data_IF_402551475853
#
_entry.id   IF_402551475853
#
_cell.length_a   1.000
_cell.length_b   1.000
_cell.length_c   1.000
_cell.angle_alpha   90.00
_cell.angle_beta   90.00
_cell.angle_gamma   90.00
#
_symmetry.space_group_name_H-M   'P 1'
#
loop_
_entity.id
_entity.type
_entity.pdbx_description
1 polymer ?
#
# COMPACT_ATOMS: atom_id res chain seq x y z
N UNK A 1 -4.02 12.05 -5.25
CA UNK A 1 -3.94 11.52 -6.39
C UNK A 1 -3.48 13.01 -7.63
N UNK A 2 -2.83 13.57 -8.23
CA UNK A 2 -3.02 14.03 -9.15
C UNK A 2 -4.18 13.99 -10.48
N UNK A 3 -4.78 14.77 -10.52
CA UNK A 3 -5.99 14.74 -11.50
C UNK A 3 -5.29 13.77 -12.42
N UNK A 4 -5.99 12.96 -13.33
CA UNK A 4 -5.49 12.43 -14.52
C UNK A 4 -6.15 13.31 -15.84
N UNK A 5 -5.56 13.29 -16.85
CA UNK A 5 -5.10 14.27 -17.79
C UNK A 5 -6.64 13.94 -18.90
N UNK A 6 -7.11 14.48 -19.18
CA UNK A 6 -7.60 14.52 -20.68
C UNK A 6 -6.77 15.94 -21.77
N UNK A 7 -6.13 15.00 -22.95
CA UNK A 7 -5.29 16.15 -23.58
C UNK A 7 -6.44 16.20 -25.03
N UNK A 8 -6.27 17.43 -25.77
CA UNK A 8 -6.89 17.64 -26.48
C UNK A 8 -5.83 18.32 -27.74
N UNK A 9 -5.82 17.46 -28.87
CA UNK A 9 -4.87 18.00 -30.12
C UNK A 9 -5.18 18.93 -31.36
N UNK A 10 -5.13 19.89 -31.21
CA UNK A 10 -5.81 20.30 -33.03
C UNK A 10 -5.25 21.65 -33.56
N UNK A 11 -4.70 21.63 -34.81
CA UNK A 11 -4.06 22.85 -35.40
C UNK A 11 -4.52 24.35 -35.04
N UNK A 12 -5.85 24.04 -35.38
CA UNK A 12 -6.96 25.04 -35.25
C UNK A 12 -7.15 25.72 -33.75
N UNK A 13 -6.78 26.75 -33.49
CA UNK A 13 -6.27 27.70 -31.87
C UNK A 13 -8.26 27.74 -31.66
N UNK A 14 -8.76 28.00 -32.34
CA UNK A 14 -9.89 28.53 -31.64
C UNK A 14 -11.02 27.43 -31.71
N UNK A 15 -11.04 26.13 -32.53
CA UNK A 15 -11.18 24.47 -32.07
C UNK A 15 -10.74 23.83 -30.64
N UNK A 16 -9.61 24.25 -30.70
CA UNK A 16 -9.09 23.92 -29.88
C UNK A 16 -9.28 24.47 -28.03
N UNK A 17 -9.68 25.77 -28.38
CA UNK A 17 -9.91 26.65 -27.12
C UNK A 17 -11.58 26.01 -26.68
N UNK A 18 -12.60 25.91 -28.10
CA UNK A 18 -13.75 25.68 -27.49
C UNK A 18 -13.72 23.67 -26.79
N UNK A 19 -12.98 23.05 -27.28
CA UNK A 19 -12.82 21.52 -26.76
C UNK A 19 -12.48 21.55 -25.71
N UNK A 20 -11.49 22.78 -25.21
CA UNK A 20 -10.48 22.96 -23.53
C UNK A 20 -11.88 23.45 -23.27
N UNK A 21 -12.97 24.40 -23.68
CA UNK A 21 -13.81 25.43 -22.62
C UNK A 21 -14.72 24.55 -22.38
N UNK A 22 -15.36 23.57 -23.03
CA UNK A 22 -16.03 22.38 -23.31
C UNK A 22 -15.69 21.21 -21.98
N UNK A 23 -14.37 21.09 -22.18
CA UNK A 23 -14.29 19.87 -21.18
C UNK A 23 -13.57 20.31 -19.83
N UNK A 24 -13.08 21.52 -19.64
CA UNK A 24 -13.10 22.12 -18.31
C UNK A 24 -14.16 22.74 -17.99
N UNK A 25 -15.39 23.06 -18.42
CA UNK A 25 -16.13 23.38 -17.82
C UNK A 25 -17.25 21.84 -17.29
N UNK A 26 -17.03 20.95 -17.90
CA UNK A 26 -17.53 19.36 -17.39
C UNK A 26 -16.88 18.37 -16.62
N UNK A 27 -15.72 18.85 -16.90
CA UNK A 27 -15.06 17.46 -16.29
C UNK A 27 -13.62 18.21 -15.04
N UNK A 28 -13.67 19.37 -15.46
CA UNK A 28 -12.49 20.31 -14.45
C UNK A 28 -12.61 19.69 -13.30
N UNK A 29 -13.93 19.15 -12.18
CA UNK A 29 -13.88 19.09 -11.16
C UNK A 29 -13.00 17.69 -10.88
N UNK A 30 -12.39 16.62 -11.83
CA UNK A 30 -11.90 15.25 -11.89
C UNK A 30 -10.92 15.62 -12.19
N UNK A 31 -10.61 15.98 -13.49
CA UNK A 31 -9.51 16.14 -14.68
C UNK A 31 -8.72 17.27 -14.90
N UNK A 32 -7.84 17.20 -14.91
CA UNK A 32 -7.16 18.13 -15.69
C UNK A 32 -6.68 18.12 -17.31
N UNK A 33 -7.58 19.05 -17.78
CA UNK A 33 -7.48 19.40 -19.13
C UNK A 33 -6.22 19.82 -19.83
N UNK A 34 -5.64 19.64 -20.76
CA UNK A 34 -4.42 20.13 -21.51
C UNK A 34 -4.86 20.03 -23.17
N UNK A 35 -4.27 21.44 -23.47
CA UNK A 35 -4.58 21.31 -25.21
C UNK A 35 -3.15 21.53 -25.91
N UNK A 36 -2.69 20.89 -26.62
CA UNK A 36 -1.88 21.14 -27.58
C UNK A 36 -1.96 21.93 -29.08
N UNK A 37 -1.25 22.82 -29.68
CA UNK A 37 -1.35 23.20 -31.01
C UNK A 37 -0.86 22.42 -32.13
N UNK A 38 0.32 21.38 -31.67
CA UNK A 38 0.83 20.33 -32.74
C UNK A 38 0.75 19.22 -32.34
N UNK A 39 0.58 17.90 -33.06
CA UNK A 39 0.96 16.71 -32.57
C UNK A 39 2.38 16.17 -32.54
N UNK A 40 3.24 16.92 -32.62
CA UNK A 40 4.62 16.44 -31.88
C UNK A 40 4.88 17.62 -30.12
N UNK A 41 4.27 18.50 -30.59
CA UNK A 41 4.39 19.11 -29.36
C UNK A 41 3.85 18.27 -28.24
N UNK A 42 2.08 17.87 -28.60
CA UNK A 42 1.17 16.96 -27.65
C UNK A 42 2.15 15.58 -27.43
N UNK A 43 3.11 14.95 -28.57
CA UNK A 43 3.84 14.00 -28.05
C UNK A 43 5.14 13.70 -26.93
N UNK A 44 5.81 15.18 -26.76
CA UNK A 44 6.44 15.48 -26.27
C UNK A 44 6.03 15.92 -24.73
N UNK A 45 4.85 16.28 -24.91
CA UNK A 45 4.10 16.51 -23.79
C UNK A 45 3.91 15.23 -23.14
N UNK A 46 3.06 14.42 -23.77
CA UNK A 46 3.34 12.53 -23.30
C UNK A 46 4.43 12.25 -22.71
N UNK A 47 5.20 12.21 -23.38
CA UNK A 47 6.64 11.88 -22.82
C UNK A 47 6.77 12.41 -21.39
N UNK A 48 7.11 13.62 -20.98
CA UNK A 48 7.05 14.31 -19.95
C UNK A 48 6.36 14.08 -19.23
N UNK A 49 5.07 13.59 -18.93
CA UNK A 49 4.05 13.42 -17.94
C UNK A 49 4.25 12.07 -18.11
N UNK A 50 4.79 11.14 -18.67
CA UNK A 50 5.29 9.77 -18.58
C UNK A 50 6.32 9.31 -17.76
N UNK A 51 7.62 10.47 -17.71
CA UNK A 51 8.45 10.71 -16.89
C UNK A 51 7.75 11.13 -15.54
N UNK A 52 7.08 11.77 -15.10
CA UNK A 52 6.27 12.23 -14.05
C UNK A 52 5.34 11.53 -13.43
N UNK A 53 5.16 9.97 -14.16
CA UNK A 53 3.89 9.04 -14.03
C UNK A 53 2.54 9.43 -13.38
N UNK A 54 2.05 10.25 -14.54
CA UNK A 54 1.12 11.17 -14.63
C UNK A 54 -0.16 10.69 -15.33
N UNK A 55 -1.21 10.26 -14.98
CA UNK A 55 -2.22 9.60 -15.88
C UNK A 55 -3.15 10.13 -16.57
N UNK A 56 -3.01 9.43 -18.24
CA UNK A 56 -3.75 10.06 -19.14
C UNK A 56 -5.26 9.34 -19.05
N UNK A 57 -6.04 9.99 -19.15
CA UNK A 57 -7.55 9.28 -19.36
C UNK A 57 -8.04 9.19 -21.01
N UNK A 58 -7.83 10.51 -21.17
CA UNK A 58 -8.51 10.46 -23.07
C UNK A 58 -7.59 11.40 -23.59
N UNK A 59 -7.11 11.02 -25.03
CA UNK A 59 -6.62 11.76 -25.99
C UNK A 59 -7.89 12.02 -27.22
N UNK A 60 -7.62 13.23 -27.22
CA UNK A 60 -8.49 13.96 -28.33
C UNK A 60 -7.93 14.22 -29.46
N UNK A 61 -7.78 14.09 -30.68
CA UNK A 61 -7.06 14.70 -31.55
C UNK A 61 -7.98 15.02 -32.62
N UNK A 62 -7.87 16.47 -33.38
CA UNK A 62 -8.36 16.58 -34.84
C UNK A 62 -7.62 15.37 -35.81
N UNK A 63 -8.44 15.20 -36.65
CA UNK A 63 -8.10 14.07 -38.06
C UNK A 63 -7.06 14.80 -39.34
N UNK A 64 -7.29 16.03 -39.06
CA UNK A 64 -6.51 16.92 -40.63
C UNK A 64 -5.70 17.76 -39.73
N UNK A 65 -4.41 17.60 -39.09
CA UNK A 65 -3.09 18.36 -38.64
C UNK A 65 -1.98 18.52 -39.70
N UNK A 66 -1.48 19.56 -39.60
CA UNK A 66 0.25 19.80 -40.43
C UNK A 66 0.70 18.18 -40.16
N UNK A 67 1.29 17.73 -41.05
CA UNK A 67 2.76 16.75 -40.80
C UNK A 67 2.79 15.45 -40.00
N UNK A 68 1.49 15.28 -39.27
CA UNK A 68 1.29 14.20 -38.50
C UNK A 68 -0.57 14.28 -38.38
N UNK A 69 -0.97 13.16 -39.43
CA UNK A 69 -2.63 12.95 -38.82
C UNK A 69 -2.68 12.65 -37.39
N UNK A 70 -4.51 13.09 -37.24
CA UNK A 70 -4.70 12.64 -35.86
C UNK A 70 -4.72 10.95 -35.53
N UNK A 71 -4.86 10.03 -36.54
CA UNK A 71 -4.64 8.74 -36.40
C UNK A 71 -3.09 7.80 -36.11
N UNK A 72 -2.43 8.95 -37.13
CA UNK A 72 -0.99 8.74 -36.77
C UNK A 72 -0.48 8.80 -35.65
N UNK A 73 -0.75 10.62 -35.21
CA UNK A 73 -0.59 11.00 -34.07
C UNK A 73 -1.39 9.68 -32.56
N UNK A 74 -2.46 9.22 -32.88
CA UNK A 74 -2.96 8.39 -31.71
C UNK A 74 -2.19 7.28 -31.48
N UNK A 75 -2.05 6.52 -32.62
CA UNK A 75 -0.72 5.47 -32.91
C UNK A 75 0.60 5.39 -32.03
N UNK A 76 0.72 6.73 -31.94
CA UNK A 76 2.27 6.99 -31.31
C UNK A 76 1.90 7.23 -30.01
N UNK A 77 1.09 7.57 -29.60
CA UNK A 77 0.44 8.31 -28.18
C UNK A 77 0.44 6.75 -27.21
N UNK A 78 -0.25 5.91 -28.11
CA UNK A 78 -1.06 4.21 -27.51
C UNK A 78 0.46 3.78 -26.91
N UNK A 79 1.59 3.82 -28.01
CA UNK A 79 2.31 3.48 -27.26
C UNK A 79 3.61 4.08 -25.63
N UNK A 80 2.48 5.24 -25.81
CA UNK A 80 3.16 5.75 -24.50
C UNK A 80 2.24 5.58 -23.59
N UNK A 81 0.99 5.83 -23.66
CA UNK A 81 -0.65 5.22 -22.84
C UNK A 81 -1.14 5.09 -23.55
N UNK A 82 -0.86 3.01 -23.39
CA UNK A 82 -1.57 2.05 -23.88
C UNK A 82 -3.66 2.11 -23.22
N UNK A 83 -3.96 2.37 -22.11
CA UNK A 83 -4.65 2.13 -21.49
C UNK A 83 -5.82 3.65 -21.69
N UNK A 84 -4.97 4.91 -21.99
CA UNK A 84 -5.59 6.10 -22.78
C UNK A 84 -7.04 5.56 -23.55
N UNK A 85 -8.04 6.09 -23.49
CA UNK A 85 -9.04 6.26 -24.11
C UNK A 85 -8.62 7.66 -25.49
N UNK A 86 -8.92 7.36 -26.66
CA UNK A 86 -9.01 8.00 -27.81
C UNK A 86 -10.05 8.20 -28.63
N UNK A 87 -10.17 9.28 -28.75
CA UNK A 87 -11.11 9.97 -29.41
C UNK A 87 -10.63 11.10 -30.93
N UNK A 88 -11.14 10.49 -31.91
CA UNK A 88 -11.25 11.42 -33.23
C UNK A 88 -11.80 12.50 -33.72
N UNK A 89 -11.67 14.22 -33.70
CA UNK A 89 -12.28 15.41 -33.98
C UNK A 89 -12.72 14.97 -35.70
N UNK A 90 -13.27 14.92 -36.57
CA UNK A 90 -13.42 15.38 -38.14
C UNK A 90 -14.30 15.91 -38.70
N UNK A 91 -14.21 16.21 -39.50
CA UNK A 91 -15.18 17.21 -40.74
C UNK A 91 -16.12 15.89 -41.69
N UNK A 92 -17.33 16.07 -41.87
CA UNK A 92 -18.04 15.38 -42.86
C UNK A 92 -17.60 14.64 -43.88
N UNK A 93 -16.60 15.76 -44.48
CA UNK A 93 -15.83 14.96 -46.02
C UNK A 93 -15.23 14.10 -45.46
N UNK A 94 -14.54 13.48 -44.36
CA UNK A 94 -13.58 12.46 -43.82
C UNK A 94 -13.96 11.03 -43.65
N UNK A 95 -15.48 10.86 -43.47
CA UNK A 95 -15.86 9.78 -42.86
C UNK A 95 -15.55 8.22 -43.39
N UNK A 96 -15.37 8.10 -44.98
CA UNK A 96 -15.14 6.87 -45.48
C UNK A 96 -13.41 7.00 -45.13
N UNK A 97 -12.25 7.78 -45.05
CA UNK A 97 -11.04 7.65 -44.62
C UNK A 97 -10.87 7.50 -43.45
N UNK A 98 -12.21 7.77 -42.42
CA UNK A 98 -11.42 7.54 -41.55
C UNK A 98 -12.09 6.15 -40.21
N UNK A 99 -13.18 5.17 -41.34
CA UNK A 99 -13.47 4.20 -41.36
C UNK A 99 -12.72 3.21 -40.79
N UNK A 100 -11.56 3.37 -42.36
CA UNK A 100 -10.73 2.61 -42.31
C UNK A 100 -9.22 1.98 -41.18
N UNK A 101 -9.09 3.55 -41.05
CA UNK A 101 -8.39 3.80 -39.54
C UNK A 101 -8.77 3.30 -38.28
N UNK A 102 -9.63 3.32 -38.13
CA UNK A 102 -10.51 2.60 -36.78
C UNK A 102 -9.92 1.24 -36.54
N UNK A 103 -9.74 0.67 -37.34
CA UNK A 103 -9.69 -0.88 -36.36
C UNK A 103 -8.06 -1.07 -36.65
N UNK A 104 -7.48 -0.27 -37.31
CA UNK A 104 -5.70 -0.46 -36.82
C UNK A 104 -5.42 -0.10 -35.46
N UNK A 105 -6.00 1.12 -35.12
CA UNK A 105 -5.38 1.89 -34.00
C UNK A 105 -6.21 1.97 -33.09
N UNK A 106 -7.22 1.52 -32.66
CA UNK A 106 -8.18 1.41 -31.70
C UNK A 106 -8.51 2.68 -31.13
N UNK A 107 -8.87 3.51 -32.00
CA UNK A 107 -9.46 4.64 -31.70
C UNK A 107 -11.57 4.18 -31.10
N UNK A 108 -11.88 4.59 -29.94
CA UNK A 108 -12.70 4.17 -28.98
C UNK A 108 -13.97 5.05 -29.63
N UNK A 109 -13.77 6.23 -30.17
CA UNK A 109 -14.49 7.38 -30.40
C UNK A 109 -15.05 8.03 -31.53
N UNK A 110 -15.36 8.52 -32.31
CA UNK A 110 -14.80 10.09 -33.63
C UNK A 110 -16.10 10.76 -32.99
N UNK A 111 -16.01 11.91 -32.83
CA UNK A 111 -17.05 13.39 -33.12
C UNK A 111 -17.15 14.44 -34.48
N UNK A 112 -17.81 14.42 -34.38
CA UNK A 112 -18.23 15.42 -35.79
C UNK A 112 -17.74 16.81 -35.66
N UNK A 113 -17.44 17.62 -36.08
CA UNK A 113 -16.85 19.50 -35.77
C UNK A 113 -18.62 19.73 -36.78
N UNK A 114 -19.23 20.49 -36.56
CA UNK A 114 -19.11 21.22 -35.09
C UNK A 114 -20.06 20.10 -33.77
N UNK A 115 -19.35 20.24 -32.65
CA UNK A 115 -20.36 19.30 -31.55
C UNK A 115 -21.74 19.99 -30.84
N UNK A 116 -21.88 20.87 -31.12
CA UNK A 116 -22.88 22.23 -30.66
C UNK A 116 -24.49 21.33 -30.88
N UNK A 117 -25.34 21.29 -29.54
CA UNK A 117 -24.99 21.59 -28.73
C UNK A 117 -23.72 20.08 -27.45
N UNK A 118 -23.09 20.68 -26.83
CA UNK A 118 -21.99 19.69 -26.20
C UNK A 118 -22.78 18.44 -25.78
N UNK A 119 -23.80 18.83 -24.61
CA UNK A 119 -24.68 17.99 -24.06
C UNK A 119 -25.07 17.10 -25.01
N UNK A 120 -25.50 17.15 -25.94
CA UNK A 120 -26.35 15.81 -27.08
C UNK A 120 -25.52 15.00 -27.81
N UNK A 121 -23.83 15.70 -28.18
CA UNK A 121 -23.21 15.19 -29.42
C UNK A 121 -21.82 15.06 -28.86
N UNK A 122 -21.18 15.32 -27.46
CA UNK A 122 -19.99 15.22 -26.80
C UNK A 122 -19.86 14.49 -25.22
N UNK A 123 -20.71 15.47 -24.08
CA UNK A 123 -20.34 14.72 -23.23
C UNK A 123 -21.41 13.22 -23.25
N UNK A 124 -22.06 13.17 -23.71
CA UNK A 124 -22.71 11.40 -23.39
C UNK A 124 -21.66 10.58 -23.98
N UNK A 125 -21.40 10.78 -25.26
CA UNK A 125 -20.35 9.73 -25.12
C UNK A 125 -18.52 9.79 -24.85
N UNK A 126 -18.09 11.15 -23.74
CA UNK A 126 -17.03 11.04 -23.26
C UNK A 126 -16.98 10.44 -22.05
N UNK A 127 -18.65 10.72 -21.66
CA UNK A 127 -18.79 9.69 -20.18
C UNK A 127 -18.54 8.79 -20.18
N UNK A 128 -19.19 8.11 -21.57
CA UNK A 128 -19.03 6.36 -21.50
C UNK A 128 -17.70 5.60 -21.82
N UNK A 129 -16.86 6.83 -22.36
CA UNK A 129 -15.30 6.75 -22.39
C UNK A 129 -14.52 6.70 -21.32
N UNK A 130 -15.11 7.81 -20.36
CA UNK A 130 -14.58 8.11 -19.42
C UNK A 130 -14.99 6.84 -18.04
N UNK A 131 -16.11 6.87 -18.09
CA UNK A 131 -16.36 5.46 -17.24
C UNK A 131 -15.66 4.15 -17.75
N UNK A 132 -15.98 3.93 -18.65
CA UNK A 132 -14.57 2.30 -19.43
C UNK A 132 -13.43 2.93 -19.00
N UNK A 133 -12.65 3.78 -18.63
CA UNK A 133 -11.11 4.02 -18.41
C UNK A 133 -11.47 4.02 -17.31
N UNK A 134 -12.12 4.21 -16.27
CA UNK A 134 -12.46 4.32 -14.63
C UNK A 134 -12.06 2.87 -14.21
N UNK A 135 -13.18 2.07 -15.12
CA UNK A 135 -13.35 0.88 -14.38
C UNK A 135 -12.13 -0.41 -14.39
N UNK A 136 -11.72 0.39 -16.15
CA UNK A 136 -10.13 -0.03 -16.46
C UNK A 136 -9.19 0.30 -15.60
N UNK A 137 -8.89 1.52 -15.51
CA UNK A 137 -7.90 2.11 -14.77
C UNK A 137 -7.63 1.39 -13.33
N UNK A 138 -6.47 0.96 -13.27
CA UNK A 138 -5.60 0.42 -12.18
C UNK A 138 -4.18 1.36 -11.63
N UNK A 139 -4.41 2.41 -11.06
CA UNK A 139 -3.28 3.21 -10.88
C UNK A 139 -2.06 2.61 -10.40
N UNK A 140 -1.17 3.18 -11.02
CA UNK A 140 0.19 2.17 -10.31
C UNK A 140 0.37 2.82 -8.80
N UNK A 141 0.71 1.67 -7.92
CA UNK A 141 1.00 2.17 -6.67
C UNK A 141 2.04 2.81 -6.71
N UNK A 142 2.18 4.13 -6.20
CA UNK A 142 3.10 5.02 -5.51
C UNK A 142 3.35 4.78 -3.68
N UNK A 143 4.07 3.65 -3.77
CA UNK A 143 4.36 3.50 -2.46
C UNK A 143 5.49 1.70 -2.71
N UNK A 144 5.50 1.45 -1.37
CA UNK A 144 6.57 0.14 -1.02
C UNK A 144 5.63 -0.76 -1.78
N UNK A 145 6.37 -1.47 -2.76
CA UNK A 145 6.02 -3.00 -3.01
C UNK A 145 6.83 -4.12 -2.50
N UNK A 146 5.94 -4.74 -2.23
CA UNK A 146 6.73 -6.49 -1.45
C UNK A 146 6.33 -7.66 -2.69
N UNK A 147 7.44 -7.75 -3.50
CA UNK A 147 7.97 -9.17 -4.59
C UNK A 147 7.69 -10.11 -3.74
N UNK A 148 7.10 -11.61 -3.98
CA UNK A 148 7.89 -12.69 -3.36
C UNK A 148 7.03 -13.80 -3.18
N UNK A 149 6.79 -14.71 -3.12
CA UNK A 149 5.86 -15.72 -2.57
C UNK A 149 5.59 -16.10 -1.28
N UNK A 150 3.83 -16.33 -1.88
CA UNK A 150 3.14 -16.99 -0.34
C UNK A 150 4.21 -17.96 0.90
N UNK A 151 4.63 -18.79 0.03
CA UNK A 151 5.16 -19.66 1.10
C UNK A 151 6.67 -19.46 1.46
N UNK A 152 7.16 -18.09 1.34
CA UNK A 152 8.50 -17.67 1.97
C UNK A 152 8.26 -17.44 3.48
N UNK A 153 9.00 -18.09 4.59
CA UNK A 153 8.95 -17.24 5.38
C UNK A 153 9.68 -15.69 5.62
N UNK A 154 10.56 -15.42 4.69
CA UNK A 154 11.27 -14.33 4.92
C UNK A 154 10.30 -13.05 4.03
N UNK A 155 9.20 -13.27 3.10
CA UNK A 155 8.18 -12.81 2.35
C UNK A 155 7.08 -12.33 3.43
N UNK A 156 6.62 -13.07 4.49
CA UNK A 156 6.08 -12.74 5.63
C UNK A 156 6.48 -11.52 6.28
N UNK A 157 7.96 -12.09 7.23
CA UNK A 157 8.65 -10.83 7.91
C UNK A 157 8.19 -9.67 7.58
N UNK A 158 8.38 -9.27 6.54
CA UNK A 158 8.80 -8.01 5.87
C UNK A 158 7.10 -7.70 6.10
N UNK A 159 6.24 -8.70 5.21
CA UNK A 159 4.75 -8.03 4.98
C UNK A 159 4.33 -7.67 6.55
N UNK A 160 4.59 -8.90 7.60
CA UNK A 160 3.86 -8.57 9.08
C UNK A 160 4.64 -7.04 9.74
N UNK A 161 5.49 -6.73 9.43
CA UNK A 161 6.69 -5.87 9.76
C UNK A 161 6.08 -4.75 9.56
N UNK A 162 5.95 -4.12 7.82
CA UNK A 162 5.16 -3.23 7.67
C UNK A 162 3.94 -3.19 7.87
N UNK A 163 3.13 -4.08 8.15
CA UNK A 163 1.89 -3.83 8.06
C UNK A 163 1.96 -3.72 10.08
N UNK A 164 2.14 -3.72 10.68
CA UNK A 164 2.24 -3.88 12.31
C UNK A 164 3.15 -2.29 12.62
N UNK A 165 3.83 -2.30 11.42
CA UNK A 165 4.47 -0.58 11.98
C UNK A 165 3.49 0.30 11.00
N UNK A 166 2.30 0.22 10.93
CA UNK A 166 1.88 0.97 9.68
C UNK A 166 2.23 1.65 8.70
N UNK A 167 3.38 1.14 7.92
CA UNK A 167 3.74 1.42 6.66
C UNK A 167 2.84 0.81 5.57
N UNK A 168 2.26 1.87 4.38
CA UNK A 168 1.86 1.03 3.46
C UNK A 168 2.38 0.59 2.75
N UNK A 169 2.12 -0.59 1.92
CA UNK A 169 2.79 -1.44 0.92
C UNK A 169 1.85 -2.14 0.24
N UNK A 170 2.00 -2.33 -1.06
CA UNK A 170 2.05 -3.30 -1.99
C UNK A 170 2.07 -4.84 -1.86
N UNK A 171 1.61 -5.81 -1.46
CA UNK A 171 1.86 -7.05 -1.77
C UNK A 171 2.00 -7.89 -3.31
N UNK A 172 2.79 -8.49 -3.98
CA UNK A 172 2.78 -8.93 -5.01
C UNK A 172 3.10 -10.36 -5.06
N UNK A 173 2.05 -10.91 -4.88
CA UNK A 173 2.09 -12.88 -5.19
C UNK A 173 3.28 -13.10 -6.20
N UNK A 174 3.96 -13.54 -6.94
CA UNK A 174 4.63 -13.68 -8.20
C UNK A 174 4.00 -14.30 -8.74
N UNK A 175 3.55 -16.03 -7.53
CA UNK A 175 3.38 -17.30 -8.21
C UNK A 175 1.59 -17.37 -9.30
N UNK A 176 1.41 -16.30 -7.92
CA UNK A 176 -0.35 -16.16 -8.20
C UNK A 176 -0.95 -15.49 -9.28
N UNK A 177 0.27 -14.06 -9.24
CA UNK A 177 0.47 -12.85 -10.40
C UNK A 177 0.93 -13.26 -11.58
N UNK A 178 1.46 -14.59 -11.75
CA UNK A 178 2.91 -14.85 -12.83
C UNK A 178 1.83 -14.23 -14.21
N UNK A 179 0.86 -14.34 -14.65
CA UNK A 179 0.28 -13.66 -15.93
C UNK A 179 -0.27 -12.16 -16.41
N UNK A 180 -0.02 -11.50 -14.93
CA UNK A 180 -0.29 -10.02 -14.67
C UNK A 180 0.83 -9.09 -15.40
N UNK A 181 0.24 -8.56 -16.59
CA UNK A 181 1.06 -7.96 -17.48
C UNK A 181 2.32 -6.94 -16.46
N UNK A 182 1.71 -6.11 -15.25
CA UNK A 182 2.73 -5.34 -14.36
C UNK A 182 3.36 -6.30 -13.64
N UNK A 183 3.24 -7.65 -13.13
CA UNK A 183 4.11 -7.82 -12.50
C UNK A 183 5.11 -8.85 -13.49
N UNK A 184 4.71 -9.03 -14.58
CA UNK A 184 5.91 -9.70 -15.59
C UNK A 184 6.84 -8.12 -16.05
N UNK A 185 6.23 -7.02 -16.40
CA UNK A 185 7.43 -5.98 -16.40
C UNK A 185 8.15 -5.44 -15.67
N UNK A 186 7.72 -5.63 -14.01
CA UNK A 186 8.60 -5.93 -12.69
C UNK A 186 9.16 -7.11 -12.65
N UNK A 187 9.07 -8.18 -12.75
CA UNK A 187 10.29 -9.33 -13.10
C UNK A 187 11.52 -8.96 -13.83
N UNK A 188 10.97 -8.71 -15.52
CA UNK A 188 11.83 -8.32 -16.40
C UNK A 188 12.85 -6.90 -15.86
N UNK A 189 11.96 -5.88 -15.52
CA UNK A 189 13.12 -5.06 -14.87
C UNK A 189 14.32 -5.30 -13.80
N UNK A 190 13.39 -6.35 -12.96
CA UNK A 190 14.64 -6.81 -12.26
C UNK A 190 15.69 -8.17 -12.72
N UNK A 191 15.66 -8.49 -13.34
CA UNK A 191 16.34 -9.50 -14.66
C UNK A 191 16.90 -10.72 -13.66
N UNK A 192 18.11 -10.64 -13.27
CA UNK A 192 19.01 -11.83 -12.75
C UNK A 192 18.13 -11.88 -11.28
N UNK A 193 17.77 -10.56 -10.40
CA UNK A 193 17.96 -10.74 -9.44
C UNK A 193 16.52 -10.80 -8.70
N UNK A 194 15.55 -11.11 -10.02
CA UNK A 194 14.17 -11.95 -9.34
C UNK A 194 14.57 -13.69 -9.15
N UNK A 195 15.61 -14.06 -9.13
CA UNK A 195 15.87 -15.43 -8.42
C UNK A 195 15.86 -14.96 -6.71
N UNK A 196 16.22 -13.79 -6.44
CA UNK A 196 16.35 -13.45 -5.15
C UNK A 196 15.34 -13.06 -4.09
N UNK A 197 13.90 -13.90 -4.41
CA UNK A 197 12.42 -13.31 -3.56
C UNK A 197 12.99 -13.33 -1.85
N UNK A 198 12.42 -12.52 -1.10
CA UNK A 198 11.65 -11.23 -1.84
C UNK A 198 12.24 -10.04 -1.97
N UNK A 199 11.60 -9.37 -2.84
CA UNK A 199 12.89 -8.01 -3.06
C UNK A 199 11.63 -7.00 -2.38
N UNK A 200 11.95 -6.17 -1.69
CA UNK A 200 11.68 -4.71 -1.62
C UNK A 200 11.89 -3.42 -2.27
N UNK A 201 10.39 -3.10 -3.17
CA UNK A 201 10.82 -1.75 -4.03
C UNK A 201 10.73 -0.68 -3.36
N UNK A 202 11.10 0.52 -3.43
CA UNK A 202 10.89 1.73 -2.94
C UNK A 202 10.52 2.71 -3.99
N UNK A 203 9.47 3.93 -3.19
CA UNK A 203 9.14 4.85 -4.30
C UNK A 203 10.41 6.01 -5.04
N UNK A 204 11.56 5.62 -4.88
CA UNK A 204 12.22 6.41 -4.95
C UNK A 204 13.17 5.52 -6.10
N UNK A 205 12.60 4.32 -6.51
CA UNK A 205 13.49 3.26 -7.32
C UNK A 205 14.41 2.47 -6.84
N UNK A 206 14.53 2.86 -5.29
CA UNK A 206 15.44 1.95 -4.82
C UNK A 206 15.09 0.64 -4.72
N UNK A 207 15.91 -0.19 -4.78
CA UNK A 207 15.48 -1.84 -3.66
C UNK A 207 16.38 -2.19 -3.20
N UNK A 208 15.30 -3.03 -2.37
CA UNK A 208 16.32 -4.24 -1.56
C UNK A 208 16.37 -5.48 -1.58
N UNK A 209 17.26 -6.82 -1.46
CA UNK A 209 17.00 -7.81 -1.95
C UNK A 209 17.26 -8.23 -0.71
N UNK A 210 16.68 -10.29 -0.70
CA UNK A 210 16.78 -10.96 0.44
C UNK A 210 17.04 -9.60 2.09
N UNK A 211 16.07 -9.21 2.17
CA UNK A 211 16.30 -7.52 2.93
C UNK A 211 15.37 -8.48 4.27
N UNK A 212 16.27 -7.55 5.50
CA UNK A 212 15.38 -8.09 7.09
C UNK A 212 14.58 -6.57 7.70
N UNK A 213 13.67 -6.61 8.57
CA UNK A 213 13.30 -6.15 8.71
C UNK A 213 13.65 -4.64 9.00
N UNK A 214 15.00 -4.87 9.64
CA UNK A 214 15.73 -3.82 9.75
C UNK A 214 15.99 -2.94 8.86
N UNK A 215 16.76 -3.13 7.99
CA UNK A 215 17.04 -2.92 6.45
C UNK A 215 15.86 -2.12 6.17
N UNK A 216 14.45 -2.37 5.86
CA UNK A 216 13.61 -1.74 5.35
C UNK A 216 13.03 -0.54 6.47
N UNK A 217 13.58 -1.15 7.94
CA UNK A 217 13.32 0.35 9.15
C UNK A 217 13.91 1.21 8.93
N UNK A 218 14.86 1.12 8.49
CA UNK A 218 15.88 2.10 8.30
C UNK A 218 15.88 3.27 6.83
N UNK A 219 15.21 2.61 5.62
CA UNK A 219 14.67 2.59 4.53
C UNK A 219 13.74 3.54 4.35
N UNK A 220 12.36 3.42 5.42
CA UNK A 220 11.15 3.90 5.20
C UNK A 220 11.37 4.78 6.66
N UNK A 221 12.60 5.28 6.86
CA UNK A 221 13.11 6.46 8.27
C UNK A 221 12.36 6.29 9.73
N UNK A 222 11.97 4.96 9.99
CA UNK A 222 11.42 4.59 11.26
C UNK A 222 12.87 4.92 12.27
N UNK A 223 12.07 5.64 13.32
CA UNK A 223 13.73 5.51 14.28
C UNK A 223 13.92 4.12 15.21
N UNK A 224 15.40 4.28 15.16
CA UNK A 224 15.56 2.80 15.86
C UNK A 224 16.97 3.16 16.90
N UNK A 225 17.30 4.30 16.95
CA UNK A 225 18.34 4.93 17.29
C UNK A 225 17.85 6.17 18.37
N UNK A 226 18.19 6.33 19.81
CA UNK A 226 17.79 7.17 20.63
C UNK A 226 18.64 8.37 20.33
N UNK A 227 17.87 10.01 20.60
CA UNK A 227 18.21 11.12 20.29
C UNK A 227 19.40 11.47 21.11
N UNK A 228 18.82 10.88 22.43
CA UNK A 228 20.01 11.34 24.02
C UNK A 228 20.60 9.79 24.38
N UNK A 229 21.35 9.76 24.96
CA UNK A 229 21.90 9.00 26.22
C UNK A 229 21.41 8.71 27.32
N UNK A 230 20.06 9.69 27.81
CA UNK A 230 19.81 10.02 28.94
C UNK A 230 18.22 10.51 28.79
N UNK A 231 17.27 9.81 29.75
CA UNK A 231 16.29 9.84 29.85
C UNK A 231 15.74 9.62 31.39
N UNK A 232 13.96 10.23 31.94
CA UNK A 232 14.05 10.52 33.06
C UNK A 232 13.33 8.57 33.25
N UNK A 233 12.55 8.40 31.53
CA UNK A 233 11.91 7.27 32.35
C UNK A 233 12.06 6.44 30.85
N UNK A 234 12.47 5.16 30.62
CA UNK A 234 13.00 3.80 30.29
C UNK A 234 11.76 2.91 29.80
N UNK A 235 11.52 2.43 29.13
CA UNK A 235 10.39 1.83 29.06
C UNK A 235 10.33 0.16 27.93
N UNK A 236 11.23 -0.74 28.18
CA UNK A 236 10.85 -1.99 27.59
C UNK A 236 9.98 -2.44 27.02
N UNK A 237 9.18 -2.03 25.89
CA UNK A 237 8.13 -3.01 25.45
C UNK A 237 6.52 -1.71 25.00
N UNK A 238 7.02 -1.60 23.34
CA UNK A 238 5.97 -1.02 22.57
C UNK A 238 4.07 -1.43 23.08
N UNK A 239 4.12 -2.69 23.53
CA UNK A 239 2.82 -3.25 23.86
C UNK A 239 1.44 -1.95 24.41
N UNK A 240 0.38 -2.71 24.73
CA UNK A 240 -0.54 -1.47 25.41
C UNK A 240 0.26 -1.16 27.04
N UNK A 241 0.51 -1.73 27.81
CA UNK A 241 1.05 -1.26 28.88
C UNK A 241 2.14 -0.36 28.70
N UNK A 242 2.88 -0.33 28.31
CA UNK A 242 4.57 0.46 27.86
C UNK A 242 3.36 1.79 26.60
N UNK A 243 3.25 1.96 26.08
CA UNK A 243 2.28 2.88 25.34
C UNK A 243 1.33 3.62 26.52
N UNK A 244 0.36 3.16 27.16
CA UNK A 244 -0.10 3.57 28.20
C UNK A 244 0.86 4.66 29.46
N UNK A 245 1.99 3.41 29.61
CA UNK A 245 2.91 4.19 30.76
C UNK A 245 3.64 5.29 30.03
N UNK A 246 3.86 5.35 28.68
CA UNK A 246 4.67 6.56 27.86
C UNK A 246 3.85 7.31 27.99
N UNK A 247 2.55 7.38 27.79
CA UNK A 247 1.77 8.86 27.28
C UNK A 247 1.35 9.26 29.10
N UNK A 248 0.87 8.56 30.18
CA UNK A 248 0.99 8.98 31.35
C UNK A 248 2.56 9.63 32.19
N UNK A 249 3.53 9.09 31.59
CA UNK A 249 5.07 9.63 31.90
C UNK A 249 5.18 11.27 31.09
N UNK A 250 4.95 11.14 29.84
CA UNK A 250 5.66 11.71 28.98
C UNK A 250 3.89 13.10 29.58
N UNK A 251 3.02 13.29 29.79
CA UNK A 251 1.89 14.05 30.20
C UNK A 251 2.23 14.65 31.41
N UNK A 252 3.15 14.17 32.55
CA UNK A 252 3.71 14.53 33.45
C UNK A 252 4.93 15.29 33.52
N UNK A 253 5.61 15.09 32.12
CA UNK A 253 6.84 16.08 31.77
C UNK A 253 8.31 15.00 31.90
N UNK A 254 8.25 13.80 31.70
CA UNK A 254 9.28 13.09 31.65
C UNK A 254 9.86 12.87 30.16
N UNK A 255 10.88 13.13 30.53
CA UNK A 255 11.47 12.90 29.27
C UNK A 255 11.60 11.39 28.86
N UNK A 256 11.04 10.70 27.93
CA UNK A 256 10.32 9.14 28.07
C UNK A 256 10.67 8.66 26.46
N UNK A 257 11.27 7.23 26.79
CA UNK A 257 11.50 6.50 25.28
C UNK A 257 10.69 5.50 25.49
N UNK A 258 10.24 4.94 24.33
CA UNK A 258 9.90 3.51 24.45
C UNK A 258 11.04 2.49 23.35
N UNK A 259 11.47 1.36 24.10
CA UNK A 259 12.20 0.60 23.38
C UNK A 259 11.14 -0.76 23.10
N UNK A 260 11.15 -0.87 21.41
CA UNK A 260 9.99 -2.28 20.76
C UNK A 260 10.61 -2.63 19.55
N UNK A 261 10.71 -3.97 20.36
CA UNK A 261 12.03 -5.59 19.23
C UNK A 261 10.88 -5.05 17.87
N UNK A 262 10.01 -5.21 17.75
CA UNK A 262 9.07 -5.42 15.97
C UNK A 262 8.27 -4.46 16.20
N UNK A 263 6.90 -3.93 16.54
CA UNK A 263 6.53 -2.60 16.41
C UNK A 263 5.44 -2.51 17.27
N UNK A 264 5.26 -1.13 17.67
CA UNK A 264 4.18 -0.76 19.06
C UNK A 264 2.69 -1.33 18.88
N UNK A 265 1.83 -1.73 19.72
CA UNK A 265 0.96 -2.37 19.96
C UNK A 265 0.97 -3.87 20.72
N UNK A 266 2.30 -4.52 20.33
CA UNK A 266 2.35 -5.93 21.25
C UNK A 266 1.41 -7.02 20.65
N UNK A 267 0.80 -7.96 21.29
CA UNK A 267 0.09 -8.95 21.24
C UNK A 267 -1.18 -7.98 20.53
N UNK A 268 -1.48 -7.35 21.15
CA UNK A 268 -2.75 -6.99 21.10
C UNK A 268 -3.37 -5.92 20.19
N UNK A 269 -2.24 -5.65 19.58
CA UNK A 269 -1.94 -5.12 18.09
C UNK A 269 -2.27 -5.99 16.76
N UNK A 270 -2.20 -7.50 16.77
CA UNK A 270 -2.39 -8.39 15.77
C UNK A 270 -3.95 -8.80 16.12
N UNK A 271 -4.98 -8.25 17.30
CA UNK A 271 -6.17 -9.13 17.75
C UNK A 271 -6.66 -8.04 16.24
N UNK A 272 -7.54 -8.90 15.57
CA UNK A 272 -8.70 -8.31 14.75
C UNK A 272 -10.06 -7.62 15.36
N UNK A 273 -10.14 -7.88 16.26
CA UNK A 273 -11.64 -6.86 17.09
C UNK A 273 -11.04 -6.84 18.79
N UNK A 274 -11.38 -5.86 19.46
CA UNK A 274 -11.22 -6.13 20.61
C UNK A 274 -12.42 -5.14 21.19
N UNK A 275 -13.14 -5.74 21.91
CA UNK A 275 -14.50 -5.46 22.49
C UNK A 275 -14.57 -4.73 23.94
N UNK A 276 -13.37 -5.70 24.39
CA UNK A 276 -13.16 -5.61 26.29
C UNK A 276 -12.12 -3.90 26.57
N UNK A 277 -12.24 -3.04 25.63
CA UNK A 277 -11.20 -1.82 25.50
C UNK A 277 -11.83 -1.00 26.29
N UNK A 278 -12.00 -0.22 28.04
CA UNK A 278 -12.55 0.64 28.33
C UNK A 278 -12.48 1.85 27.02
N UNK A 279 -13.43 2.37 27.29
CA UNK A 279 -13.90 4.16 26.45
C UNK A 279 -14.27 3.75 24.72
N UNK A 280 -14.06 2.28 24.45
CA UNK A 280 -14.48 2.08 22.77
C UNK A 280 -16.01 1.20 23.13
N UNK A 281 -16.97 1.58 23.26
CA UNK A 281 -18.23 0.75 23.45
C UNK A 281 -18.47 -0.13 22.19
N UNK A 282 -18.01 0.47 21.15
CA UNK A 282 -18.02 -0.18 19.87
C UNK A 282 -16.97 -1.38 19.45
N UNK A 283 -16.11 -1.59 19.91
CA UNK A 283 -14.87 -1.88 19.71
C UNK A 283 -14.03 -1.51 18.92
N UNK A 284 -12.94 -1.84 18.50
CA UNK A 284 -11.71 -1.31 17.63
C UNK A 284 -10.91 -2.57 16.96
N UNK A 285 -10.07 -1.98 16.58
CA UNK A 285 -8.70 -3.52 15.65
C UNK A 285 -7.99 -3.19 16.74
N UNK A 286 -7.00 -4.13 16.94
CA UNK A 286 -5.59 -3.99 17.50
C UNK A 286 -4.50 -3.24 17.00
N UNK A 287 -4.50 -3.12 15.61
CA UNK A 287 -3.60 -2.10 14.94
C UNK A 287 -4.49 -0.44 15.02
N UNK A 288 -5.65 -0.25 15.16
CA UNK A 288 -6.59 0.83 15.37
C UNK A 288 -5.98 1.72 16.82
N UNK A 289 -6.04 0.69 17.84
CA UNK A 289 -5.61 0.72 19.29
C UNK A 289 -3.85 1.03 19.52
N UNK A 290 -3.12 0.12 19.10
CA UNK A 290 -1.65 1.03 18.36
C UNK A 290 -1.63 2.14 17.79
N UNK A 291 -2.22 2.86 16.66
CA UNK A 291 -1.72 3.11 15.94
C UNK A 291 -2.41 4.86 16.53
N UNK A 292 -3.33 4.74 17.61
CA UNK A 292 -4.01 5.77 18.09
C UNK A 292 -3.13 5.92 19.16
N UNK A 293 -1.72 5.16 20.07
CA UNK A 293 -1.86 5.55 21.49
C UNK A 293 -0.10 5.47 20.83
N UNK A 294 -0.21 5.25 19.60
CA UNK A 294 1.44 5.79 19.12
C UNK A 294 1.50 7.06 18.99
N UNK A 295 0.27 7.69 17.83
CA UNK A 295 0.02 8.96 17.81
C UNK A 295 0.04 10.14 18.95
N UNK A 296 -0.71 9.27 20.02
CA UNK A 296 -0.78 10.50 21.74
C UNK A 296 0.49 10.35 22.22
N UNK A 297 1.36 9.05 22.04
CA UNK A 297 2.33 9.19 22.96
C UNK A 297 3.55 10.35 21.86
N UNK A 298 3.29 10.30 20.94
CA UNK A 298 3.97 11.11 19.85
C UNK A 298 4.17 12.28 20.06
N UNK A 299 2.82 12.67 20.28
CA UNK A 299 1.97 14.21 20.60
C UNK A 299 2.55 14.95 21.89
N UNK A 300 3.01 13.96 22.96
CA UNK A 300 3.55 14.35 24.41
C UNK A 300 5.22 14.29 23.79
N UNK A 301 5.40 13.78 22.74
CA UNK A 301 7.53 13.81 22.73
C UNK A 301 8.32 12.53 23.26
N UNK A 302 7.10 11.55 23.29
CA UNK A 302 7.76 10.18 23.58
C UNK A 302 8.42 10.02 22.65
N UNK A 303 9.54 9.35 22.76
CA UNK A 303 10.68 8.93 21.84
C UNK A 303 10.16 7.28 21.50
N UNK A 304 10.12 7.18 20.77
CA UNK A 304 10.09 5.11 20.50
C UNK A 304 10.86 4.95 19.10
N UNK A 305 12.03 3.81 20.17
CA UNK A 305 12.43 2.61 19.05
C UNK A 305 12.20 2.11 18.23
N UNK A 306 11.90 1.73 17.34
CA UNK A 306 10.83 0.51 16.66
C UNK A 306 11.94 0.65 15.36
N UNK A 307 12.39 -0.77 15.34
CA UNK A 307 12.79 -2.19 15.82
C UNK A 307 13.72 -1.60 16.28
N UNK A 308 13.87 -1.95 17.65
CA UNK A 308 15.31 -2.23 18.32
C UNK A 308 14.84 -2.99 19.84
N UNK A 309 16.12 -3.80 20.14
CA UNK A 309 15.92 -4.81 21.08
C UNK A 309 16.66 -4.57 22.28
N UNK A 310 15.87 -4.57 23.44
CA UNK A 310 17.14 -4.80 24.67
C UNK A 310 17.50 -5.79 24.95
N UNK A 311 18.42 -5.96 25.19
CA UNK A 311 19.48 -6.86 25.18
C UNK A 311 19.82 -7.24 26.78
N UNK A 312 20.10 -6.40 27.76
CA UNK A 312 21.20 -6.49 29.01
C UNK A 312 20.09 -5.33 29.72
N UNK A 313 19.83 -5.46 31.07
CA UNK A 313 20.12 -4.35 32.18
C UNK A 313 20.91 -3.97 33.42
N UNK A 314 21.16 -3.10 33.74
CA UNK A 314 22.06 -3.14 35.03
C UNK A 314 22.14 -1.83 35.80
N UNK A 315 22.21 -1.98 36.85
CA UNK A 315 21.43 -1.10 37.61
C UNK A 315 23.22 -0.17 38.20
N UNK A 316 23.46 1.19 37.82
CA UNK A 316 24.81 1.85 38.30
C UNK A 316 24.30 2.84 39.56
N UNK A 317 24.56 2.87 40.30
CA UNK A 317 23.98 3.47 41.81
C UNK A 317 23.00 4.11 41.62
N UNK A 318 22.02 5.52 41.06
CA UNK A 318 20.68 5.96 40.98
C UNK A 318 20.59 5.89 39.52
N UNK A 319 20.32 5.14 38.78
CA UNK A 319 20.38 5.17 37.55
C UNK A 319 20.72 3.39 36.72
N UNK A 320 19.55 3.72 35.88
CA UNK A 320 19.30 2.07 34.86
C UNK A 320 19.68 1.98 34.09
N UNK A 321 20.84 1.32 33.55
CA UNK A 321 21.29 1.05 32.17
C UNK A 321 20.92 0.16 31.35
N UNK A 322 20.19 0.18 30.25
CA UNK A 322 19.62 -0.69 29.29
C UNK A 322 20.54 -0.66 28.10
N UNK A 323 21.02 -1.79 27.55
CA UNK A 323 21.88 -2.02 26.53
C UNK A 323 20.88 -2.39 25.08
N UNK A 324 21.05 -2.20 24.24
CA UNK A 324 20.37 -2.35 23.02
C UNK A 324 21.17 -3.80 21.90
N UNK A 325 20.31 -4.05 21.35
CA UNK A 325 20.92 -5.32 20.52
C UNK A 325 22.37 -4.44 19.30
N UNK A 326 22.19 -3.39 18.79
CA UNK A 326 23.46 -2.30 18.53
C UNK A 326 24.19 -2.25 19.13
N UNK A 327 24.25 -2.90 20.60
CA UNK A 327 25.31 -2.33 21.42
C UNK A 327 25.28 -0.68 21.72
N UNK A 328 24.35 0.06 21.30
CA UNK A 328 24.45 1.52 22.08
C UNK A 328 23.95 1.16 23.70
N UNK A 329 23.77 1.77 24.27
CA UNK A 329 23.47 2.16 26.25
C UNK A 329 22.22 3.03 26.40
N UNK A 330 21.11 3.36 26.60
CA UNK A 330 20.30 4.27 27.12
C UNK A 330 20.32 4.08 28.83
N UNK A 331 20.46 5.22 28.96
CA UNK A 331 20.82 5.85 30.85
C UNK A 331 19.17 6.44 31.30
N UNK A 332 18.49 5.78 32.49
CA UNK A 332 17.80 6.20 32.77
C UNK A 332 17.37 6.55 34.62
N UNK A 333 16.73 7.20 35.02
CA UNK A 333 15.89 7.45 36.76
C UNK A 333 15.38 6.04 36.82
N UNK A 334 14.51 5.84 35.78
CA UNK A 334 13.54 4.80 36.06
C UNK A 334 13.43 4.20 34.71
N UNK A 335 13.50 2.79 35.34
CA UNK A 335 13.10 1.76 34.10
C UNK A 335 12.01 0.59 34.11
N UNK A 336 10.90 0.94 33.31
CA UNK A 336 9.54 0.09 33.31
C UNK A 336 9.83 -1.12 32.14
N UNK A 337 9.60 -2.79 32.46
CA UNK A 337 9.88 -3.61 32.10
C UNK A 337 8.15 -3.91 31.39
N UNK A 338 7.75 -4.01 30.28
CA UNK A 338 6.19 -3.89 29.77
C UNK A 338 6.44 -4.50 28.64
N UNK A 339 6.90 -6.01 28.32
CA UNK A 339 7.84 -6.58 27.18
C UNK A 339 6.92 -7.91 27.06
N UNK A 340 5.52 -8.44 27.64
CA UNK A 340 4.97 -8.90 27.89
C UNK A 340 4.70 -10.51 27.40
N UNK A 341 4.60 -11.45 26.87
CA UNK A 341 4.68 -12.80 26.55
C UNK A 341 4.31 -13.05 25.43
N UNK A 342 5.06 -14.28 25.38
CA UNK A 342 4.96 -15.01 23.34
C UNK A 342 3.96 -15.84 23.28
N UNK A 343 3.53 -16.54 22.07
CA UNK A 343 2.52 -17.84 21.91
C UNK A 343 3.44 -18.61 22.35
N UNK A 344 2.87 -20.08 22.97
CA UNK A 344 3.58 -21.22 22.94
C UNK A 344 3.49 -21.71 21.19
N UNK A 345 4.52 -22.32 20.86
CA UNK A 345 4.83 -22.71 19.72
C UNK A 345 4.23 -24.26 19.46
N UNK A 346 3.74 -24.84 18.61
CA UNK A 346 3.53 -26.56 18.62
C UNK A 346 4.97 -27.18 17.97
N UNK A 347 4.86 -28.15 19.23
CA UNK A 347 6.25 -28.99 19.01
C UNK A 347 5.83 -29.83 18.05
N UNK A 348 6.66 -29.71 16.80
CA UNK A 348 6.64 -30.78 15.98
C UNK A 348 7.62 -30.74 14.61
N UNK A 349 8.16 -32.26 14.59
CA UNK A 349 8.96 -32.09 13.31
C UNK A 349 8.64 -31.39 12.35
N UNK A 350 9.48 -30.11 12.21
CA UNK A 350 9.55 -29.14 10.83
C UNK A 350 8.62 -28.59 10.49
N UNK A 351 8.28 -27.97 11.67
CA UNK A 351 7.34 -26.45 11.97
C UNK A 351 7.83 -25.13 12.17
N UNK A 352 9.36 -25.03 12.20
CA UNK A 352 10.18 -24.20 12.34
C UNK A 352 10.06 -23.48 10.93
N UNK A 353 10.59 -24.49 9.50
CA UNK A 353 10.85 -23.75 8.48
C UNK A 353 9.16 -23.42 7.52
N UNK A 354 8.30 -23.80 8.65
CA UNK A 354 6.65 -23.45 8.16
C UNK A 354 5.68 -22.45 8.72
N UNK A 355 6.84 -22.21 9.93
CA UNK A 355 6.38 -20.64 10.26
C UNK A 355 6.59 -19.41 8.99
N UNK A 356 5.45 -18.11 9.00
CA UNK A 356 5.22 -17.62 8.07
C UNK A 356 4.71 -18.33 6.37
N UNK A 357 5.13 -19.37 6.52
CA UNK A 357 4.91 -20.27 5.40
C UNK A 357 3.62 -21.20 5.66
N UNK A 358 2.36 -20.74 6.27
CA UNK A 358 1.28 -21.88 5.99
C UNK A 358 1.29 -22.33 7.61
N UNK A 359 1.98 -21.96 8.71
CA UNK A 359 1.81 -21.80 10.11
C UNK A 359 2.24 -21.01 10.74
N UNK A 360 1.06 -20.23 11.39
CA UNK A 360 1.17 -18.72 11.59
C UNK A 360 1.02 -18.77 13.51
N UNK A 361 1.48 -17.97 13.76
CA UNK A 361 0.68 -17.82 15.73
C UNK A 361 0.37 -16.33 15.83
N UNK A 362 -0.69 -16.24 15.85
CA UNK A 362 -2.06 -15.13 15.56
C UNK A 362 -3.11 -15.21 14.51
N UNK A 363 -3.89 -14.33 13.87
CA UNK A 363 -4.71 -14.71 13.12
C UNK A 363 -5.36 -13.01 12.77
N UNK A 364 -3.94 -12.45 12.65
CA UNK A 364 -4.17 -10.72 12.43
C UNK A 364 -4.91 -10.72 10.90
N UNK A 365 -4.66 -9.38 10.26
CA UNK A 365 -5.04 -8.90 8.74
C UNK A 365 -4.37 -9.57 7.62
N UNK A 366 -2.82 -9.55 7.95
CA UNK A 366 -2.01 -10.36 6.74
C UNK A 366 -1.54 -11.31 6.83
N UNK A 367 -2.52 -12.41 8.01
CA UNK A 367 -2.49 -13.75 7.58
C UNK A 367 -3.53 -13.83 6.97
N UNK A 368 -5.07 -13.23 6.78
CA UNK A 368 -6.32 -13.55 6.61
C UNK A 368 -6.08 -13.10 5.09
N UNK A 369 -5.44 -12.30 4.55
CA UNK A 369 -5.11 -12.21 3.05
C UNK A 369 -4.81 -12.74 2.66
N UNK A 370 -3.32 -13.45 3.05
CA UNK A 370 -2.59 -14.58 2.36
C UNK A 370 -3.97 -15.56 2.16
N UNK A 371 -4.72 -16.40 3.05
CA UNK A 371 -5.18 -17.55 2.95
C UNK A 371 -6.69 -17.61 2.45
N UNK A 372 -7.06 -16.72 1.56
CA UNK A 372 -8.16 -16.33 1.18
C UNK A 372 -8.77 -17.08 0.29
N UNK A 373 -9.64 -17.86 0.31
CA UNK A 373 -9.98 -19.00 -1.13
C UNK A 373 -9.62 -20.73 -0.24
N UNK A 374 -8.88 -20.42 0.59
CA UNK A 374 -8.34 -21.96 1.53
C UNK A 374 -9.08 -22.52 2.84
N UNK A 375 -8.26 -23.81 2.76
CA UNK A 375 -8.87 -24.54 4.05
C UNK A 375 -8.09 -24.04 5.37
N UNK A 376 -8.41 -23.62 6.38
CA UNK A 376 -7.88 -23.33 7.43
C UNK A 376 -7.86 -24.06 8.19
N UNK A 377 -6.77 -24.53 9.32
CA UNK A 377 -6.80 -24.97 10.82
C UNK A 377 -6.41 -24.27 11.86
N UNK A 378 -7.31 -24.01 12.53
CA UNK A 378 -7.17 -23.16 13.85
C UNK A 378 -6.93 -24.28 15.18
N UNK A 379 -5.50 -24.10 15.87
CA UNK A 379 -4.95 -24.88 16.93
C UNK A 379 -5.07 -24.82 18.00
N UNK A 380 -6.33 -24.80 18.79
CA UNK A 380 -6.45 -23.87 20.29
C UNK A 380 -8.12 -24.27 20.80
N UNK A 381 -9.10 -23.91 21.52
CA UNK A 381 -9.87 -24.31 22.07
C UNK A 381 -10.81 -22.73 23.22
N UNK A 382 -9.79 -21.72 22.79
CA UNK A 382 -10.23 -21.00 23.75
C UNK A 382 -10.61 -19.66 22.80
N UNK A 383 -10.84 -18.52 23.86
CA UNK A 383 -11.84 -17.21 22.99
C UNK A 383 -11.30 -16.89 21.54
N UNK A 384 -9.60 -16.60 21.74
CA UNK A 384 -8.87 -16.00 20.83
C UNK A 384 -8.71 -17.67 19.64
N UNK A 385 -9.09 -18.73 19.82
CA UNK A 385 -9.20 -19.40 18.40
C UNK A 385 -10.66 -18.82 17.66
N UNK A 386 -11.34 -18.79 18.86
CA UNK A 386 -12.93 -18.52 18.29
C UNK A 386 -13.35 -17.33 17.29
N UNK A 387 -11.99 -16.50 18.21
CA UNK A 387 -11.84 -14.65 17.18
C UNK A 387 -11.37 -15.42 16.22
N UNK A 388 -9.87 -15.82 15.86
CA UNK A 388 -9.35 -16.52 14.50
C UNK A 388 -10.17 -16.97 13.70
N UNK A 389 -11.17 -18.06 13.93
CA UNK A 389 -12.20 -18.62 13.42
C UNK A 389 -13.13 -17.36 12.45
N UNK A 390 -13.80 -16.75 13.54
CA UNK A 390 -14.54 -15.84 12.75
C UNK A 390 -13.86 -14.18 11.88
N UNK A 391 -12.78 -14.52 11.93
CA UNK A 391 -11.78 -13.65 11.27
C UNK A 391 -11.29 -14.02 9.90
N UNK A 392 -11.18 -15.24 10.13
CA UNK A 392 -10.76 -16.07 8.65
C UNK A 392 -11.82 -16.64 7.68
N UNK A 393 -13.05 -16.85 8.32
CA UNK A 393 -14.51 -17.62 8.24
C UNK A 393 -15.01 -16.47 6.84
N UNK A 394 -14.18 -15.15 7.04
CA UNK A 394 -14.63 -14.06 5.77
C UNK A 394 -14.02 -13.77 4.55
N UNK A 395 -12.67 -15.30 4.77
CA UNK A 395 -11.76 -15.09 3.79
C UNK A 395 -11.77 -16.38 2.99
N UNK A 396 -11.68 -17.37 3.91
CA UNK A 396 -11.43 -19.25 3.64
C UNK A 396 -12.16 -19.84 3.17
N UNK A 397 -11.89 -20.62 2.24
CA UNK A 397 -13.08 -21.62 2.03
C UNK A 397 -13.81 -22.41 2.89
N UNK A 398 -13.15 -22.63 3.82
CA UNK A 398 -13.61 -23.59 5.13
C UNK A 398 -12.37 -23.78 6.06
N UNK A 399 -12.77 -22.90 7.41
CA UNK A 399 -12.08 -23.30 8.97
C UNK A 399 -12.91 -24.20 9.54
N UNK A 400 -11.91 -25.02 10.05
CA UNK A 400 -11.58 -25.98 10.86
C UNK A 400 -11.40 -25.70 12.21
N UNK A 401 -11.52 -26.10 13.30
CA UNK A 401 -11.21 -25.67 14.87
C UNK A 401 -10.62 -26.88 15.18
N UNK A 402 -9.67 -27.17 16.07
CA UNK A 402 -8.89 -28.04 16.28
C UNK A 402 -8.47 -27.97 18.19
N UNK A 403 -9.52 -29.08 18.76
CA UNK A 403 -9.54 -28.76 20.09
C UNK A 403 -9.07 -30.59 20.60
N UNK A 404 -7.99 -29.87 21.44
CA UNK A 404 -7.61 -30.99 22.11
C UNK A 404 -7.95 -31.62 23.07
N UNK A 405 -9.54 -30.88 23.91
CA UNK A 405 -10.04 -31.30 24.70
C UNK A 405 -11.54 -31.86 24.17
N UNK A 406 -12.38 -32.44 25.21
CA UNK A 406 -13.34 -33.14 24.58
C UNK A 406 -14.82 -32.17 24.47
N UNK A 407 -15.12 -30.63 24.50
CA UNK A 407 -15.65 -29.71 23.88
C UNK A 407 -15.29 -28.23 24.00
N UNK A 408 -15.34 -27.78 23.11
CA UNK A 408 -14.82 -26.07 22.84
C UNK A 408 -15.57 -25.39 23.98
N UNK A 409 -16.48 -25.98 24.67
CA UNK A 409 -17.42 -25.32 25.64
C UNK A 409 -16.83 -25.43 26.93
N UNK A 410 -15.64 -26.19 27.36
CA UNK A 410 -15.12 -26.14 28.57
C UNK A 410 -14.09 -25.30 28.39
N UNK A 411 -13.56 -24.56 27.69
CA UNK A 411 -13.33 -23.10 27.16
C UNK A 411 -13.19 -22.45 26.95
N UNK A 412 -14.09 -21.79 26.20
CA UNK A 412 -14.68 -20.43 25.37
C UNK A 412 -15.83 -20.11 26.71
N UNK A 413 -15.29 -18.89 26.76
CA UNK A 413 -16.24 -18.20 27.61
C UNK A 413 -17.53 -17.20 27.07
#
# INVERSE_FOLDING_TARGET
MPKPILLSVDDDSDVLRAIERDLRSQYGAEYRVIGSDSPEGALDLLKQLKVRNDSVALLIADQRMPRMDGVEFLQQAMGIYPSAKRALLTAYADTNAAISAINQVGINYFFLKPWDPPTEHLYPQLDDLLDDWQASFHPTFQGIRVLGTRWSPRSYELRDFLARNHVPYQWIDVETSANDPETKRLLEALGPEAANLPVVLFPDGTKLLESVPADVAQKVGLRTRAQTSFYDLAIVGGGPAGLAAAVYGASEGLHTVIVEREAPGGQAGMSSRIENYLGFPTGLSGGDLARRAVVQAQRFGVEILSPQEAVDIRTEASYRILKLADGSEISCHALMIASGVQWRRLEASGIDRLQGAGIYYGGGATEALSCKGEIIYVVGGANSAGQAAMNFARYAERVVILVRGESLSSTMS
#
